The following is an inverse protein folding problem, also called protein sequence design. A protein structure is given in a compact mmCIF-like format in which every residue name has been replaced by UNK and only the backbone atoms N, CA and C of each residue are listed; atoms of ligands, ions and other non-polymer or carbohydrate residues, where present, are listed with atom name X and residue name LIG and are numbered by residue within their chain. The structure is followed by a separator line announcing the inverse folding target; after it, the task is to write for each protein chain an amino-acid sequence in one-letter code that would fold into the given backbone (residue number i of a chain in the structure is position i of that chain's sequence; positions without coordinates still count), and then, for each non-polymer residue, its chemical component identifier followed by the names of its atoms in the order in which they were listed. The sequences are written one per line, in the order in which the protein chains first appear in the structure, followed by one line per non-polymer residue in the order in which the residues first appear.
data_IF_568054703747
#
_entry.id   IF_568054703747
#
_cell.length_a   1.000
_cell.length_b   1.000
_cell.length_c   1.000
_cell.angle_alpha   90.00
_cell.angle_beta   90.00
_cell.angle_gamma   90.00
#
_symmetry.space_group_name_H-M   'P 1'
#
loop_
_entity.id
_entity.type
_entity.pdbx_description
1 polymer ?
#
# COMPACT_ATOMS: atom_id res chain seq x y z
N UNK A 1 -3.59 -5.28 -39.08
CA UNK A 1 -3.51 -6.53 -38.66
C UNK A 1 -2.46 -6.20 -37.44
N UNK A 2 -2.71 -6.06 -36.06
CA UNK A 2 -1.67 -5.99 -34.91
C UNK A 2 -0.25 -5.57 -35.02
N UNK A 3 0.66 -4.40 -34.93
CA UNK A 3 1.31 -4.55 -34.31
C UNK A 3 1.48 -5.33 -32.59
N UNK A 4 2.84 -6.52 -32.99
CA UNK A 4 3.41 -6.96 -31.76
C UNK A 4 3.78 -6.04 -30.70
N UNK A 5 2.98 -5.44 -29.99
CA UNK A 5 3.45 -4.89 -28.36
C UNK A 5 4.43 -5.71 -28.00
N UNK A 6 6.20 -5.01 -28.94
CA UNK A 6 7.60 -5.42 -28.10
C UNK A 6 7.47 -5.25 -26.51
N UNK A 7 7.28 -6.13 -25.88
CA UNK A 7 7.29 -5.78 -24.23
C UNK A 7 9.11 -5.68 -24.40
N UNK A 8 9.57 -4.38 -24.29
CA UNK A 8 10.95 -4.29 -23.89
C UNK A 8 11.36 -4.25 -22.46
N UNK A 9 11.29 -5.68 -22.43
CA UNK A 9 12.03 -6.01 -21.06
C UNK A 9 13.50 -5.75 -20.69
N UNK A 10 13.73 -4.79 -19.79
CA UNK A 10 14.95 -4.13 -19.20
C UNK A 10 15.74 -4.74 -18.24
N UNK A 11 16.80 -5.87 -18.70
CA UNK A 11 17.96 -6.74 -18.12
C UNK A 11 18.15 -6.04 -16.69
N UNK A 12 18.46 -6.25 -15.58
CA UNK A 12 18.94 -5.81 -14.38
C UNK A 12 19.81 -6.59 -13.86
N UNK A 13 21.03 -6.36 -13.30
CA UNK A 13 22.05 -7.10 -12.21
C UNK A 13 22.29 -6.53 -11.32
N UNK A 14 21.95 -7.70 -10.66
CA UNK A 14 21.54 -7.16 -8.92
C UNK A 14 22.54 -8.05 -8.35
N UNK A 15 23.67 -7.47 -7.26
CA UNK A 15 24.69 -7.96 -6.20
C UNK A 15 23.68 -8.45 -5.25
N UNK A 16 23.54 -9.43 -4.45
CA UNK A 16 23.11 -9.52 -2.97
C UNK A 16 24.29 -10.29 -2.34
N UNK A 17 23.88 -10.26 -0.53
CA UNK A 17 24.54 -11.24 -0.03
C UNK A 17 23.83 -12.57 -0.53
N UNK A 18 25.02 -13.42 0.23
CA UNK A 18 24.99 -14.95 -0.25
C UNK A 18 23.69 -15.41 0.56
N UNK A 19 23.97 -14.64 2.03
CA UNK A 19 22.59 -15.42 2.84
C UNK A 19 20.71 -15.03 2.09
N UNK A 20 21.36 -14.20 1.13
CA UNK A 20 19.50 -13.70 1.15
C UNK A 20 19.63 -14.19 -0.58
N UNK A 21 20.38 -14.61 -0.96
CA UNK A 21 20.00 -15.40 -2.22
C UNK A 21 20.00 -17.08 -1.89
N UNK A 22 20.22 -17.50 -0.72
CA UNK A 22 20.22 -18.60 -0.47
C UNK A 22 18.57 -18.73 -0.44
N UNK A 23 18.24 -18.06 0.31
CA UNK A 23 16.67 -18.14 1.50
C UNK A 23 15.61 -17.69 0.32
N UNK A 24 15.87 -16.95 -0.99
CA UNK A 24 15.14 -16.20 -2.13
C UNK A 24 15.21 -18.19 -3.15
N UNK A 25 16.42 -18.36 -3.15
CA UNK A 25 16.26 -20.04 -3.86
C UNK A 25 15.29 -21.01 -2.68
N UNK A 26 15.18 -20.97 -1.57
CA UNK A 26 14.42 -21.88 -0.69
C UNK A 26 13.35 -21.37 -0.91
N UNK A 27 12.94 -20.13 -0.65
CA UNK A 27 11.50 -19.43 -1.23
C UNK A 27 10.84 -19.47 -2.62
N UNK A 28 11.65 -19.66 -3.39
CA UNK A 28 11.54 -19.90 -4.98
C UNK A 28 10.86 -21.30 -5.24
N UNK A 29 11.77 -22.33 -4.45
CA UNK A 29 11.45 -23.67 -4.36
C UNK A 29 10.14 -24.20 -3.49
N UNK A 30 9.96 -23.76 -2.31
CA UNK A 30 9.22 -23.69 -2.09
C UNK A 30 7.27 -23.54 -2.67
N UNK A 31 7.77 -22.10 -3.20
CA UNK A 31 6.32 -21.33 -4.27
C UNK A 31 6.20 -22.09 -5.45
N UNK A 32 7.55 -23.07 -5.59
CA UNK A 32 7.32 -23.45 -7.68
C UNK A 32 7.34 -22.74 -8.19
N UNK A 33 8.11 -21.50 -8.23
CA UNK A 33 7.96 -20.35 -9.14
C UNK A 33 9.54 -20.07 -9.39
N UNK A 34 10.33 -19.70 -10.73
CA UNK A 34 11.53 -19.21 -10.88
C UNK A 34 11.86 -17.96 -9.92
N UNK A 35 13.42 -18.34 -9.76
CA UNK A 35 14.34 -16.92 -8.63
C UNK A 35 13.79 -15.50 -9.49
N UNK A 36 14.02 -15.46 -10.66
CA UNK A 36 13.75 -14.40 -11.27
C UNK A 36 12.25 -13.84 -10.75
N UNK A 37 11.14 -15.02 -11.48
CA UNK A 37 9.56 -13.99 -10.96
C UNK A 37 9.20 -13.94 -9.97
N UNK A 38 9.93 -14.98 -8.86
CA UNK A 38 9.49 -14.38 -7.42
C UNK A 38 10.32 -12.90 -7.02
N UNK A 39 11.86 -13.01 -7.55
CA UNK A 39 12.26 -11.19 -7.33
C UNK A 39 11.66 -10.65 -8.12
N UNK A 40 11.41 -10.75 -9.52
CA UNK A 40 10.21 -9.31 -10.02
C UNK A 40 9.27 -8.81 -8.62
N UNK A 41 8.38 -10.41 -8.62
CA UNK A 41 7.37 -9.99 -7.87
C UNK A 41 7.79 -9.37 -6.41
N UNK A 42 8.41 -9.48 -5.54
CA UNK A 42 9.21 -8.79 -4.60
C UNK A 42 9.70 -7.72 -4.86
N UNK A 43 9.88 -7.12 -5.79
CA UNK A 43 10.55 -5.99 -5.88
C UNK A 43 9.34 -5.02 -6.41
N UNK A 44 8.50 -5.35 -7.28
CA UNK A 44 7.28 -4.58 -7.18
C UNK A 44 6.22 -4.60 -6.00
N UNK A 45 6.12 -5.21 -5.52
CA UNK A 45 5.35 -5.34 -4.47
C UNK A 45 6.07 -4.27 -3.36
N UNK A 46 7.42 -4.28 -3.40
CA UNK A 46 8.46 -3.52 -1.77
C UNK A 46 8.20 -2.26 -2.41
N UNK A 47 8.09 -2.00 -4.02
CA UNK A 47 8.03 -0.56 -4.21
C UNK A 47 6.64 -0.28 -4.24
N UNK A 48 5.86 -0.73 -4.34
CA UNK A 48 4.08 -0.28 -4.42
C UNK A 48 4.09 -0.13 -3.10
N UNK A 49 4.28 -0.62 -1.66
CA UNK A 49 4.08 -0.65 -0.30
C UNK A 49 5.13 0.99 -0.45
N UNK A 50 6.26 0.83 -0.60
CA UNK A 50 6.98 2.44 -0.27
C UNK A 50 6.34 3.64 -1.51
N UNK A 51 6.23 3.35 -2.23
CA UNK A 51 5.07 4.93 -2.61
C UNK A 51 3.57 5.06 -1.89
N UNK A 52 2.81 3.74 -1.60
CA UNK A 52 1.74 4.11 -0.76
C UNK A 52 2.28 4.32 0.79
N UNK A 53 3.06 4.08 1.32
CA UNK A 53 3.83 4.68 2.25
C UNK A 53 4.19 6.76 2.11
N UNK A 54 4.76 6.99 0.77
CA UNK A 54 4.97 8.02 0.30
C UNK A 54 3.88 8.79 0.60
N UNK A 55 3.22 8.43 -0.32
CA UNK A 55 1.62 8.83 -0.63
C UNK A 55 0.19 8.77 0.30
N UNK A 56 0.17 8.36 1.32
CA UNK A 56 -0.25 8.26 2.81
C UNK A 56 0.77 9.57 3.57
N UNK A 57 2.20 9.58 3.29
CA UNK A 57 2.46 10.79 4.40
C UNK A 57 2.30 11.75 3.98
N UNK A 58 2.30 12.03 2.51
CA UNK A 58 1.69 13.68 1.89
C UNK A 58 0.44 13.80 2.10
N UNK A 59 -0.08 13.15 2.09
CA UNK A 59 -2.06 13.53 2.72
C UNK A 59 -1.87 13.92 4.17
N UNK A 60 -0.64 13.13 5.02
CA UNK A 60 -0.92 13.06 6.62
C UNK A 60 -0.40 14.62 6.60
N UNK A 61 0.55 15.28 5.97
CA UNK A 61 1.50 16.35 6.22
C UNK A 61 0.43 17.50 5.57
N UNK A 62 -0.52 17.36 4.96
CA UNK A 62 -1.21 18.50 3.92
C UNK A 62 -2.93 18.11 4.87
N UNK A 63 -3.22 17.25 5.84
CA UNK A 63 -3.95 17.29 6.57
C UNK A 63 -3.54 17.69 8.08
N UNK A 64 -3.34 18.94 8.66
CA UNK A 64 -3.78 19.31 10.04
C UNK A 64 -4.69 18.89 10.59
N UNK A 65 -4.33 18.45 11.96
CA UNK A 65 -5.11 17.22 12.86
C UNK A 65 -6.07 18.13 13.64
N UNK A 66 -5.66 19.89 13.89
CA UNK A 66 -6.46 20.64 13.94
C UNK A 66 -7.63 21.12 13.46
N UNK A 67 -7.52 20.79 11.96
CA UNK A 67 -8.44 20.61 10.96
C UNK A 67 -9.28 20.15 10.99
N UNK A 68 -8.99 19.14 10.95
CA UNK A 68 -9.79 17.66 11.13
C UNK A 68 -10.56 17.55 11.68
N UNK A 69 -9.83 18.34 13.25
CA UNK A 69 -11.11 18.34 14.72
C UNK A 69 -11.77 19.56 14.44
N UNK A 70 -11.64 19.68 13.60
CA UNK A 70 -12.69 21.71 13.58
C UNK A 70 -13.75 21.25 12.35
N UNK A 71 -13.10 20.15 11.54
CA UNK A 71 -14.37 19.67 10.55
C UNK A 71 -15.38 18.57 11.02
N UNK A 72 -14.51 17.98 12.14
CA UNK A 72 -15.69 16.65 12.31
C UNK A 72 -16.47 17.79 13.69
N UNK A 73 -15.82 18.29 14.40
CA UNK A 73 -16.77 19.54 15.03
C UNK A 73 -18.40 20.06 14.45
N UNK A 74 -17.75 20.56 13.09
CA UNK A 74 -18.92 21.16 12.10
C UNK A 74 -19.89 20.22 11.71
N UNK A 75 -19.28 18.96 11.52
CA UNK A 75 -20.32 18.13 10.80
C UNK A 75 -20.98 17.51 11.95
N UNK A 76 -20.55 17.52 13.29
CA UNK A 76 -21.61 16.75 14.76
C UNK A 76 -22.55 18.01 15.16
N UNK A 77 -22.23 19.31 14.62
CA UNK A 77 -22.65 20.45 15.19
C UNK A 77 -24.19 20.77 14.18
N UNK A 78 -23.74 20.43 12.58
CA UNK A 78 -24.46 19.96 12.29
C UNK A 78 -25.91 18.78 11.92
N UNK A 79 -25.32 17.95 13.09
CA UNK A 79 -26.71 16.78 13.16
C UNK A 79 -27.67 17.11 14.07
N UNK A 80 -29.14 17.51 13.80
CA UNK A 80 -29.62 17.61 14.69
C UNK A 80 -30.12 16.92 15.96
N UNK A 81 -30.33 17.34 16.81
CA UNK A 81 -30.04 16.53 18.17
C UNK A 81 -32.23 15.68 18.16
N UNK A 82 -31.53 14.77 17.80
CA UNK A 82 -33.04 13.62 17.02
C UNK A 82 -33.43 13.04 18.94
N UNK A 83 -34.41 13.82 19.51
CA UNK A 83 -35.27 13.13 20.90
C UNK A 83 -35.33 12.16 20.92
N UNK A 84 -35.44 11.39 19.32
CA UNK A 84 -35.86 9.98 19.52
C UNK A 84 -34.77 8.77 19.23
N UNK A 85 -33.82 8.73 20.01
CA UNK A 85 -32.77 7.85 20.01
C UNK A 85 -33.37 6.69 21.19
N UNK A 86 -32.82 5.67 20.30
CA UNK A 86 -32.96 4.14 21.63
C UNK A 86 -32.51 4.06 22.66
N UNK A 87 -32.80 3.66 23.59
CA UNK A 87 -32.25 3.13 25.05
C UNK A 87 -30.56 2.87 24.93
N UNK A 88 -30.25 2.06 24.26
CA UNK A 88 -29.07 1.54 23.93
C UNK A 88 -28.17 2.57 22.95
N UNK A 89 -28.55 3.78 22.56
CA UNK A 89 -27.34 4.96 22.29
C UNK A 89 -27.76 5.99 23.23
N UNK A 90 -28.22 5.97 24.33
CA UNK A 90 -28.43 6.99 25.21
C UNK A 90 -26.95 6.43 26.19
N UNK A 91 -25.78 7.48 25.90
CA UNK A 91 -24.28 7.79 26.76
C UNK A 91 -25.19 8.86 27.54
#
# INVERSE_FOLDING_TARGET
MSESCLIKTQVITLRVPNELKSRLEQQAKVQGVSLNNLANYLLTTQLSQLETFAGIEQRLRTKNLSDLKQKIALLLDKVPHNPNVPEWDRL
#
